data_IF_709418539830
#
_entry.id   IF_709418539830
#
_cell.length_a   1.000
_cell.length_b   1.000
_cell.length_c   1.000
_cell.angle_alpha   90.00
_cell.angle_beta   90.00
_cell.angle_gamma   90.00
#
_symmetry.space_group_name_H-M   'P 1'
#
loop_
_entity.id
_entity.type
_entity.pdbx_description
1 polymer ?
#
# COMPACT_ATOMS: atom_id res chain seq x y z
N UNK A 1 -18.51 7.73 -21.72
CA UNK A 1 -19.11 6.31 -21.10
C UNK A 1 -18.48 6.61 -20.11
N UNK A 2 -19.27 7.03 -19.24
CA UNK A 2 -18.98 7.14 -17.70
C UNK A 2 -19.24 5.48 -16.93
N UNK A 3 -18.17 4.63 -16.80
CA UNK A 3 -17.96 3.14 -16.86
C UNK A 3 -18.26 3.10 -15.53
N UNK A 4 -18.64 2.39 -14.65
CA UNK A 4 -18.61 1.74 -13.11
C UNK A 4 -17.00 1.83 -12.43
N UNK A 5 -16.98 2.18 -11.45
CA UNK A 5 -15.46 1.77 -10.49
C UNK A 5 -15.25 0.67 -10.98
N UNK A 6 -16.06 -0.45 -11.02
CA UNK A 6 -15.66 -2.17 -10.72
C UNK A 6 -15.28 -2.34 -12.38
N UNK A 7 -16.41 -1.69 -13.22
CA UNK A 7 -15.67 -2.01 -14.34
C UNK A 7 -14.27 -1.81 -14.65
N UNK A 8 -13.73 -0.45 -14.70
CA UNK A 8 -12.77 0.14 -14.99
C UNK A 8 -11.97 -0.89 -14.18
N UNK A 9 -11.82 -0.80 -13.02
CA UNK A 9 -10.56 -2.06 -12.49
C UNK A 9 -10.84 -3.19 -12.77
N UNK A 10 -11.68 -3.91 -13.22
CA UNK A 10 -12.11 -5.08 -13.67
C UNK A 10 -10.88 -5.17 -15.27
N UNK A 11 -11.25 -4.08 -15.79
CA UNK A 11 -10.70 -3.59 -17.39
C UNK A 11 -8.93 -3.99 -17.22
N UNK A 12 -8.92 -3.51 -16.25
CA UNK A 12 -7.17 -2.71 -15.78
C UNK A 12 -6.68 -4.36 -15.82
N UNK A 13 -7.58 -4.78 -14.45
CA UNK A 13 -6.67 -6.13 -14.05
C UNK A 13 -6.60 -7.39 -14.64
N UNK A 14 -7.97 -7.46 -15.88
CA UNK A 14 -8.04 -8.60 -16.14
C UNK A 14 -6.96 -9.25 -17.87
N UNK A 15 -6.93 -7.70 -18.67
CA UNK A 15 -6.12 -7.48 -19.30
C UNK A 15 -7.04 -8.04 -20.94
N UNK A 16 -6.45 -7.15 -21.71
CA UNK A 16 -7.66 -7.16 -22.50
C UNK A 16 -7.95 -8.59 -23.44
N UNK A 17 -7.55 -9.32 -23.41
CA UNK A 17 -7.81 -10.76 -23.21
C UNK A 17 -8.78 -11.83 -22.90
N UNK A 18 -8.97 -11.44 -21.67
CA UNK A 18 -9.58 -11.51 -20.35
C UNK A 18 -11.26 -10.73 -19.99
N UNK A 19 -11.20 -9.39 -20.39
CA UNK A 19 -11.93 -8.80 -19.71
C UNK A 19 -13.16 -9.20 -20.01
N UNK A 20 -13.52 -10.26 -21.38
CA UNK A 20 -15.12 -10.42 -21.24
C UNK A 20 -15.25 -11.57 -20.34
N UNK A 21 -14.68 -12.58 -20.01
CA UNK A 21 -14.52 -13.85 -19.52
C UNK A 21 -14.73 -13.09 -17.89
N UNK A 22 -13.93 -12.65 -17.47
CA UNK A 22 -13.79 -11.90 -16.26
C UNK A 22 -14.35 -10.94 -15.67
N UNK A 23 -14.82 -9.93 -16.23
CA UNK A 23 -15.89 -8.68 -15.80
C UNK A 23 -17.06 -8.29 -16.86
N UNK A 24 -17.37 -9.86 -17.56
CA UNK A 24 -19.01 -9.69 -17.99
C UNK A 24 -19.58 -10.61 -18.36
N UNK A 25 -18.57 -11.71 -18.14
CA UNK A 25 -19.12 -13.30 -17.72
C UNK A 25 -19.82 -13.92 -16.66
N UNK A 26 -20.61 -14.79 -16.81
CA UNK A 26 -21.72 -15.28 -15.95
C UNK A 26 -21.17 -15.45 -14.71
N UNK A 27 -19.82 -15.84 -14.66
CA UNK A 27 -18.75 -16.17 -13.12
C UNK A 27 -18.44 -14.97 -12.94
N UNK A 28 -19.20 -13.41 -12.35
CA UNK A 28 -18.61 -12.37 -11.94
C UNK A 28 -18.32 -12.53 -10.87
N UNK A 29 -17.01 -13.17 -10.04
CA UNK A 29 -16.86 -13.26 -8.90
C UNK A 29 -16.91 -11.56 -8.29
N UNK A 30 -17.21 -11.16 -6.84
CA UNK A 30 -16.80 -10.01 -6.63
C UNK A 30 -15.41 -9.63 -6.23
N UNK A 31 -15.30 -8.40 -6.85
CA UNK A 31 -13.17 -8.49 -7.10
C UNK A 31 -13.14 -7.74 -5.57
N UNK A 32 -12.33 -7.88 -5.03
CA UNK A 32 -11.41 -6.82 -3.70
C UNK A 32 -10.64 -6.47 -4.47
N UNK A 33 -11.23 -5.44 -5.15
CA UNK A 33 -9.86 -4.60 -6.08
C UNK A 33 -8.63 -3.54 -5.37
N UNK A 34 -9.05 -3.03 -3.69
CA UNK A 34 -7.74 -3.24 -2.77
C UNK A 34 -6.86 -4.54 -2.61
N UNK A 35 -7.25 -5.41 -2.64
CA UNK A 35 -6.76 -6.57 -2.10
C UNK A 35 -6.70 -6.74 -0.89
N UNK A 36 -7.59 -6.23 -0.26
CA UNK A 36 -6.72 -5.64 1.40
C UNK A 36 -7.40 -7.04 2.21
N UNK A 37 -6.90 -7.42 3.16
CA UNK A 37 -7.69 -8.70 4.09
C UNK A 37 -6.83 -8.00 5.49
N UNK A 38 -7.77 -8.04 6.85
CA UNK A 38 -7.12 -7.82 8.17
C UNK A 38 -7.31 -9.42 8.83
N UNK A 39 -6.77 -10.01 9.11
CA UNK A 39 -7.16 -11.12 10.29
C UNK A 39 -6.20 -11.01 11.45
N UNK A 40 -7.34 -11.36 12.37
CA UNK A 40 -7.11 -11.28 13.93
C UNK A 40 -7.14 -12.32 14.61
N UNK A 41 -6.25 -13.29 15.79
CA UNK A 41 -6.75 -13.73 17.24
C UNK A 41 -7.55 -13.18 18.03
N UNK A 42 -7.45 -11.86 17.69
CA UNK A 42 -8.14 -11.29 18.72
C UNK A 42 -8.97 -10.55 18.36
N UNK A 43 -10.50 -9.84 19.38
CA UNK A 43 -11.23 -9.27 18.72
C UNK A 43 -10.93 -8.06 18.00
N UNK A 44 -11.79 -7.92 16.89
CA UNK A 44 -11.50 -6.52 15.95
C UNK A 44 -12.51 -5.20 16.27
N UNK A 45 -12.41 -4.06 16.78
CA UNK A 45 -13.70 -3.07 17.03
C UNK A 45 -13.17 -2.33 15.90
N UNK A 46 -14.41 -1.32 15.60
CA UNK A 46 -14.24 0.44 15.08
C UNK A 46 -14.16 -0.24 13.55
N UNK A 47 -14.34 -1.54 12.79
CA UNK A 47 -13.52 -1.58 11.47
C UNK A 47 -14.40 -0.76 10.40
N UNK A 48 -13.07 -0.34 9.66
CA UNK A 48 -14.04 0.16 8.58
C UNK A 48 -12.80 0.49 7.35
N UNK A 49 -13.08 0.83 6.42
CA UNK A 49 -12.33 1.07 4.83
C UNK A 49 -12.37 2.30 4.70
N UNK A 50 -11.22 3.32 4.34
CA UNK A 50 -11.09 4.55 3.90
C UNK A 50 -10.32 4.43 2.75
N UNK A 51 -11.05 5.02 1.80
CA UNK A 51 -10.41 5.57 0.65
C UNK A 51 -9.55 6.32 0.32
N UNK A 52 -8.38 6.63 0.16
CA UNK A 52 -7.50 7.34 -0.23
C UNK A 52 -7.66 9.05 -0.47
N UNK A 53 -8.50 8.31 -1.94
CA UNK A 53 -9.07 9.34 -2.75
C UNK A 53 -10.72 9.09 -2.69
N UNK A 54 -11.20 9.72 -1.90
CA UNK A 54 -12.61 9.74 -1.83
C UNK A 54 -13.67 10.45 -2.94
N UNK A 55 -14.46 9.61 -3.61
CA UNK A 55 -15.36 10.28 -4.68
C UNK A 55 -14.78 10.25 -6.35
N UNK A 56 -13.39 9.74 -6.17
CA UNK A 56 -12.91 9.53 -7.66
C UNK A 56 -12.34 8.24 -8.09
N UNK A 57 -12.77 7.90 -9.29
CA UNK A 57 -12.69 7.03 -9.98
C UNK A 57 -11.19 6.60 -10.55
N UNK A 58 -11.01 5.47 -10.15
CA UNK A 58 -9.58 5.14 -10.12
C UNK A 58 -9.60 3.73 -10.84
N UNK A 59 -8.08 3.70 -11.88
CA UNK A 59 -7.90 2.50 -12.08
C UNK A 59 -7.92 1.46 -11.17
N UNK A 60 -6.78 1.90 -10.34
CA UNK A 60 -6.90 0.83 -8.82
C UNK A 60 -6.86 1.71 -7.92
N UNK A 61 -8.05 1.40 -7.22
CA UNK A 61 -8.46 2.43 -6.29
C UNK A 61 -7.68 1.87 -4.98
N UNK A 62 -7.02 3.13 -4.51
CA UNK A 62 -6.27 2.63 -3.06
C UNK A 62 -7.39 3.06 -1.90
N UNK A 63 -6.87 2.06 -0.32
CA UNK A 63 -7.50 2.08 0.71
C UNK A 63 -6.63 1.90 1.47
N UNK A 64 -6.84 2.26 2.97
CA UNK A 64 -6.74 1.04 3.99
C UNK A 64 -7.32 0.48 4.83
N UNK A 65 -7.69 -0.44 5.64
CA UNK A 65 -8.78 -1.11 6.55
C UNK A 65 -7.76 -0.65 8.04
N UNK A 66 -9.12 -0.06 8.57
CA UNK A 66 -8.75 0.65 9.51
C UNK A 66 -9.49 -0.55 10.99
N UNK A 67 -8.54 -0.69 11.93
CA UNK A 67 -9.44 -1.93 13.07
C UNK A 67 -8.59 -1.26 14.24
N UNK A 68 -9.77 -1.56 15.81
CA UNK A 68 -8.41 -1.23 17.02
C UNK A 68 -8.81 -3.10 17.02
N UNK A 69 -7.65 -3.52 17.18
CA UNK A 69 -7.23 -4.67 17.93
C UNK A 69 -7.18 -4.93 19.35
N UNK A 70 -7.70 -5.90 20.45
CA UNK A 70 -7.78 -5.83 21.48
C UNK A 70 -6.37 -5.70 22.42
N UNK A 71 -6.23 -5.38 23.13
CA UNK A 71 -4.72 -5.51 23.73
C UNK A 71 -4.19 -4.93 23.17
N UNK A 72 -3.76 -4.16 21.96
CA UNK A 72 -2.86 -3.67 20.94
C UNK A 72 -3.02 -2.57 20.52
N UNK A 73 -4.38 -2.09 20.09
CA UNK A 73 -4.72 -0.30 19.79
C UNK A 73 -5.31 -0.49 18.32
N UNK A 74 -5.04 0.60 17.74
CA UNK A 74 -5.44 0.98 16.25
C UNK A 74 -4.29 0.26 14.72
N UNK A 75 -4.84 -0.26 14.46
CA UNK A 75 -3.84 -0.71 13.16
C UNK A 75 -4.81 -0.39 11.88
N UNK A 76 -3.65 0.41 10.65
CA UNK A 76 -4.09 0.39 9.59
C UNK A 76 -3.06 -0.24 8.78
N UNK A 77 -4.22 -1.62 7.70
CA UNK A 77 -3.15 -2.04 6.66
C UNK A 77 -4.01 -1.77 5.74
N UNK A 78 -2.38 -1.37 4.75
CA UNK A 78 -3.17 -0.46 3.15
C UNK A 78 -2.12 -1.40 2.16
N UNK A 79 -2.04 -0.94 0.88
CA UNK A 79 -1.26 -1.19 -0.08
C UNK A 79 -1.64 0.15 -1.33
N UNK A 80 -0.66 0.52 -1.09
CA UNK A 80 -0.46 1.93 -1.76
C UNK A 80 -0.01 2.05 -3.37
N UNK A 81 0.16 3.50 -3.81
CA UNK A 81 0.23 3.73 -5.12
C UNK A 81 1.58 3.07 -5.53
N UNK A 82 1.49 2.07 -6.36
CA UNK A 82 3.12 1.35 -6.59
C UNK A 82 3.81 2.00 -7.91
N UNK A 83 4.79 1.99 -8.37
CA UNK A 83 5.64 2.57 -9.64
C UNK A 83 5.39 1.47 -10.62
N UNK A 84 4.02 1.88 -11.86
CA UNK A 84 4.02 1.42 -12.62
C UNK A 84 4.94 1.92 -13.69
N UNK A 85 5.55 2.51 -13.79
CA UNK A 85 7.03 2.97 -15.23
C UNK A 85 6.85 4.24 -15.22
N UNK A 86 6.76 4.72 -16.31
CA UNK A 86 7.44 6.36 -16.14
C UNK A 86 6.49 7.00 -16.87
N UNK A 87 5.22 6.27 -17.70
CA UNK A 87 3.79 6.91 -17.62
C UNK A 87 3.04 6.92 -17.00
N UNK A 88 2.67 8.22 -16.39
CA UNK A 88 1.59 8.24 -15.00
C UNK A 88 -0.03 8.13 -16.40
N UNK A 89 -0.45 6.93 -15.64
CA UNK A 89 -1.96 6.93 -16.07
C UNK A 89 -2.96 6.23 -15.54
N UNK A 90 -3.63 7.84 -14.59
CA UNK A 90 -4.55 7.31 -14.22
C UNK A 90 -5.95 8.36 -14.62
N UNK A 91 -7.00 7.87 -15.53
CA UNK A 91 -7.36 9.09 -16.37
C UNK A 91 -8.14 10.24 -15.75
N UNK A 92 -8.55 10.12 -14.04
CA UNK A 92 -9.15 10.74 -13.54
C UNK A 92 -8.66 11.68 -12.36
N UNK A 93 -6.97 11.56 -12.68
CA UNK A 93 -6.47 12.03 -11.13
C UNK A 93 -4.92 12.53 -12.35
N UNK A 94 -4.94 12.74 -13.86
CA UNK A 94 -4.32 13.90 -14.22
C UNK A 94 -4.10 15.04 -14.17
N UNK A 95 -4.73 15.36 -13.31
CA UNK A 95 -4.94 17.49 -13.45
C UNK A 95 -4.43 17.42 -11.37
N UNK A 96 -4.46 16.19 -10.89
CA UNK A 96 -4.34 16.24 -9.50
C UNK A 96 -1.98 15.95 -8.75
N UNK A 97 -1.89 14.76 -10.26
CA UNK A 97 -0.74 14.14 -9.88
C UNK A 97 0.15 14.20 -11.76
N UNK A 98 1.29 14.24 -11.43
CA UNK A 98 2.27 14.04 -12.33
C UNK A 98 3.05 13.19 -12.63
N UNK A 99 3.05 11.92 -11.30
CA UNK A 99 3.35 10.85 -11.32
C UNK A 99 2.99 9.98 -10.32
N UNK A 100 3.32 9.05 -10.42
CA UNK A 100 2.77 7.45 -9.56
C UNK A 100 3.40 7.88 -7.90
N UNK A 101 4.87 8.35 -8.17
CA UNK A 101 5.24 9.23 -6.94
C UNK A 101 4.83 10.12 -6.16
N UNK A 102 3.95 11.16 -6.66
CA UNK A 102 3.25 12.20 -6.20
C UNK A 102 1.91 11.83 -5.61
N UNK A 103 1.65 10.58 -6.57
CA UNK A 103 -0.12 9.96 -6.10
C UNK A 103 0.57 9.27 -4.64
N UNK A 104 2.03 7.92 -4.62
CA UNK A 104 2.30 7.40 -3.60
C UNK A 104 2.42 8.33 -2.61
N UNK A 105 3.13 9.66 -2.83
CA UNK A 105 3.58 10.81 -1.27
C UNK A 105 2.31 11.27 -0.99
N UNK A 106 1.35 11.60 -1.60
CA UNK A 106 -0.14 11.81 -1.30
C UNK A 106 -1.00 10.93 -0.38
N UNK A 107 -0.97 9.65 -0.68
CA UNK A 107 -1.26 8.89 -0.24
C UNK A 107 -0.92 8.06 0.87
N UNK A 108 0.07 8.47 1.62
CA UNK A 108 1.32 8.59 2.45
C UNK A 108 0.81 9.81 3.67
N UNK A 109 0.76 10.84 2.93
CA UNK A 109 0.24 12.24 3.38
C UNK A 109 -1.23 11.81 4.34
N UNK A 110 -2.02 11.31 3.54
CA UNK A 110 -3.41 10.95 4.04
C UNK A 110 -3.37 10.05 5.07
N UNK A 111 -2.82 9.15 4.99
CA UNK A 111 -2.22 8.34 6.12
C UNK A 111 -1.92 8.66 7.50
N UNK A 112 -1.05 9.56 7.31
CA UNK A 112 -0.19 10.49 8.64
C UNK A 112 -1.04 11.22 8.92
N UNK A 113 -1.99 12.32 7.84
CA UNK A 113 -2.62 13.35 8.58
C UNK A 113 -4.07 12.79 9.26
N UNK A 114 -4.75 11.35 8.85
CA UNK A 114 -5.91 10.59 9.67
C UNK A 114 -5.33 10.26 10.85
N UNK A 115 -3.93 9.86 10.72
CA UNK A 115 -3.46 9.18 12.40
C UNK A 115 -2.32 10.00 13.07
N UNK A 116 -2.71 11.42 12.67
CA UNK A 116 -1.94 12.49 13.50
C UNK A 116 -1.92 12.12 15.14
N UNK A 117 -3.63 12.38 15.41
CA UNK A 117 -3.70 12.76 17.09
C UNK A 117 -3.58 10.99 17.42
N UNK A 118 -3.07 9.71 16.51
CA UNK A 118 -2.59 8.67 17.18
C UNK A 118 -1.32 8.68 18.24
N UNK A 119 -1.17 8.60 19.70
CA UNK A 119 0.45 8.92 19.77
C UNK A 119 1.00 6.67 19.80
N UNK A 120 -0.14 6.52 19.72
CA UNK A 120 0.54 4.54 19.78
C UNK A 120 -0.53 3.73 18.63
N UNK A 121 0.06 3.54 17.57
CA UNK A 121 -0.42 2.75 16.43
C UNK A 121 0.28 1.82 15.69
N UNK A 122 -0.05 1.19 14.52
CA UNK A 122 0.67 0.44 13.93
C UNK A 122 0.16 0.40 12.26
N UNK A 123 0.44 0.67 11.78
CA UNK A 123 0.52 0.80 9.82
C UNK A 123 1.14 -0.46 9.30
N UNK A 124 0.36 -1.13 8.29
CA UNK A 124 0.95 -2.31 7.65
C UNK A 124 0.63 -2.76 6.39
N UNK A 125 1.61 -3.20 5.70
CA UNK A 125 1.13 -3.72 4.42
C UNK A 125 1.93 -3.21 3.52
N UNK A 126 2.04 -3.49 1.63
CA UNK A 126 2.75 -2.51 0.92
C UNK A 126 2.87 -1.47 0.61
N UNK A 127 3.72 -0.46 0.97
CA UNK A 127 3.46 0.75 1.37
C UNK A 127 4.16 1.26 -0.11
N UNK A 128 4.58 0.53 -1.58
CA UNK A 128 5.25 1.09 -2.54
C UNK A 128 6.31 2.01 -2.05
N UNK A 129 7.10 1.78 -1.20
CA UNK A 129 8.07 2.61 -0.44
C UNK A 129 9.05 2.39 0.28
N UNK A 130 10.41 2.79 0.44
CA UNK A 130 11.29 2.78 1.14
C UNK A 130 12.74 3.15 0.95
N UNK A 131 13.36 2.97 2.00
CA UNK A 131 14.82 3.66 2.14
C UNK A 131 15.63 2.73 1.01
N UNK A 132 16.65 3.29 0.78
CA UNK A 132 18.14 2.27 0.53
C UNK A 132 18.88 2.02 1.58
N UNK A 133 18.96 0.43 1.51
CA UNK A 133 20.01 0.48 1.99
C UNK A 133 21.34 -0.71 1.47
N UNK A 134 22.30 0.26 1.36
CA UNK A 134 23.10 0.09 0.66
C UNK A 134 23.70 -1.46 1.04
N UNK A 135 23.91 -1.60 2.50
CA UNK A 135 24.64 -2.99 2.90
C UNK A 135 23.83 -4.48 2.46
N UNK A 136 22.74 -4.53 2.22
CA UNK A 136 21.53 -5.24 1.73
C UNK A 136 22.16 -4.99 0.24
N UNK A 137 22.20 -4.25 -0.38
CA UNK A 137 22.06 -3.99 -2.22
C UNK A 137 20.55 -3.78 -2.00
N UNK A 138 19.93 -2.93 -1.38
CA UNK A 138 18.72 -2.29 -1.61
C UNK A 138 18.74 -0.97 -1.69
N UNK A 139 17.33 -1.02 -2.86
CA UNK A 139 17.63 0.74 -3.73
C UNK A 139 16.46 1.27 -2.80
N UNK A 140 16.61 2.75 -3.38
CA UNK A 140 15.34 3.12 -2.91
C UNK A 140 14.11 3.03 -3.54
N UNK A 141 12.91 3.46 -3.06
CA UNK A 141 11.95 3.67 -4.07
C UNK A 141 10.54 4.41 -3.10
N UNK A 142 10.37 5.82 -3.57
CA UNK A 142 9.79 6.86 -3.74
C UNK A 142 9.75 6.97 -2.16
N UNK A 143 11.59 7.10 -1.79
CA UNK A 143 11.78 7.46 -0.54
C UNK A 143 11.53 8.67 0.21
N UNK A 144 10.65 9.78 -0.65
CA UNK A 144 10.29 10.97 0.13
C UNK A 144 8.93 10.77 0.91
N UNK A 145 8.16 9.69 0.22
CA UNK A 145 6.91 8.84 0.99
C UNK A 145 7.68 8.32 2.15
N UNK A 146 8.61 7.27 2.06
CA UNK A 146 9.03 6.81 3.56
C UNK A 146 9.60 8.06 4.31
N UNK A 147 10.14 9.05 3.94
CA UNK A 147 10.88 9.63 5.06
C UNK A 147 9.43 10.36 5.49
N UNK A 148 8.55 10.62 4.93
CA UNK A 148 7.06 11.14 5.65
C UNK A 148 6.77 10.39 6.84
N UNK A 149 6.78 9.48 6.60
CA UNK A 149 6.22 8.47 7.73
C UNK A 149 6.98 8.84 8.74
N UNK A 150 8.60 8.32 8.65
CA UNK A 150 9.39 8.46 9.80
C UNK A 150 9.59 10.27 10.20
N UNK A 151 9.12 11.21 9.63
CA UNK A 151 9.62 12.37 10.15
C UNK A 151 8.14 12.63 10.62
N UNK A 152 7.60 11.67 10.73
CA UNK A 152 5.77 11.77 11.71
C UNK A 152 5.63 10.56 12.72
N UNK A 153 7.10 10.96 13.58
CA UNK A 153 7.47 9.77 14.65
C UNK A 153 6.87 7.88 13.92
N UNK A 154 6.54 7.88 13.09
CA UNK A 154 7.04 6.30 12.54
C UNK A 154 8.32 5.45 12.74
N UNK A 155 8.58 4.41 12.94
CA UNK A 155 9.74 3.90 12.96
C UNK A 155 9.28 2.66 12.21
N UNK A 156 10.39 1.87 11.73
CA UNK A 156 10.48 0.79 10.62
C UNK A 156 11.83 0.37 11.44
N UNK A 157 11.16 -1.02 12.02
CA UNK A 157 12.14 -2.37 12.26
C UNK A 157 12.64 -2.87 11.73
N UNK A 158 12.22 -3.03 10.31
CA UNK A 158 12.43 -4.12 9.17
C UNK A 158 13.57 -3.67 9.45
N UNK A 159 13.40 -2.30 8.52
CA UNK A 159 14.64 -1.97 7.97
C UNK A 159 15.82 -1.47 8.45
N UNK A 160 15.61 -1.14 10.18
CA UNK A 160 16.74 -0.75 10.89
C UNK A 160 17.44 -2.38 11.12
N UNK A 161 16.72 -3.42 11.39
CA UNK A 161 17.05 -4.69 12.46
C UNK A 161 17.73 -5.47 11.13
N UNK A 162 17.38 -5.56 10.46
CA UNK A 162 17.16 -6.26 9.22
C UNK A 162 17.57 -5.77 7.92
N UNK A 163 16.93 -5.12 7.28
CA UNK A 163 17.23 -4.40 6.13
C UNK A 163 17.34 -5.27 5.01
N UNK A 164 16.63 -6.51 4.71
CA UNK A 164 16.87 -7.29 3.53
C UNK A 164 15.38 -6.76 2.93
N UNK A 165 15.50 -6.69 1.42
CA UNK A 165 14.28 -6.70 0.60
C UNK A 165 13.45 -7.50 0.60
N UNK A 166 11.95 -6.99 0.27
CA UNK A 166 10.66 -7.52 0.56
C UNK A 166 10.15 -8.38 -0.83
N UNK A 167 10.67 -7.06 -1.95
CA UNK A 167 10.32 -7.03 -3.46
C UNK A 167 11.94 -6.85 -3.56
N UNK A 168 12.27 -8.80 -4.30
CA UNK A 168 13.72 -9.41 -4.51
C UNK A 168 13.76 -9.55 -5.83
N UNK A 169 14.83 -9.20 -6.42
CA UNK A 169 15.33 -9.27 -7.77
C UNK A 169 15.28 -10.88 -8.20
N UNK A 170 15.76 -11.64 -7.29
CA UNK A 170 15.82 -13.07 -7.27
C UNK A 170 14.58 -13.77 -7.45
N UNK A 171 13.56 -13.59 -7.19
CA UNK A 171 12.30 -13.87 -7.36
C UNK A 171 11.61 -14.04 -8.75
N UNK A 172 11.78 -15.38 -9.33
CA UNK A 172 11.25 -14.72 -10.70
C UNK A 172 10.06 -14.57 -10.64
N UNK A 173 8.74 -13.91 -10.34
CA UNK A 173 7.43 -13.58 -10.40
C UNK A 173 7.89 -12.02 -10.13
N UNK A 174 8.67 -11.58 -10.08
CA UNK A 174 9.33 -10.22 -9.82
C UNK A 174 9.59 -9.35 -11.51
N UNK A 175 9.14 -8.77 -11.77
CA UNK A 175 9.47 -8.45 -13.33
C UNK A 175 10.39 -7.11 -12.99
N UNK A 176 10.87 -6.34 -12.09
CA UNK A 176 11.83 -5.33 -11.87
C UNK A 176 13.47 -6.26 -11.51
N UNK A 177 14.31 -5.27 -11.87
CA UNK A 177 15.32 -5.70 -11.32
C UNK A 177 16.78 -4.94 -10.70
N UNK A 178 15.80 -4.49 -9.25
CA UNK A 178 16.59 -3.99 -7.93
C UNK A 178 15.30 -4.67 -6.83
N UNK A 179 16.57 -4.65 -5.89
CA UNK A 179 15.91 -5.15 -4.53
C UNK A 179 14.97 -4.10 -3.72
N UNK A 180 14.11 -3.87 -3.54
CA UNK A 180 13.28 -2.98 -2.90
C UNK A 180 12.52 -3.97 -1.34
N UNK A 181 12.64 -2.20 -0.45
CA UNK A 181 11.83 -3.08 1.05
C UNK A 181 10.35 -2.07 0.96
N UNK A 182 9.64 -2.89 -0.05
CA UNK A 182 8.31 -2.06 0.23
C UNK A 182 7.14 -2.30 1.00
N UNK A 183 7.53 -3.67 1.81
CA UNK A 183 6.43 -4.38 2.22
C UNK A 183 6.47 -3.54 3.93
N UNK A 184 6.16 -3.23 4.88
CA UNK A 184 6.07 -2.57 5.93
C UNK A 184 5.37 -2.94 7.34
N UNK A 185 5.94 -3.28 8.79
CA UNK A 185 4.70 -2.58 9.53
C UNK A 185 5.81 -1.50 10.15
N UNK A 186 5.52 -0.55 10.32
CA UNK A 186 5.96 0.64 10.52
C UNK A 186 4.91 0.52 12.33
N UNK A 187 6.11 1.32 12.89
CA UNK A 187 5.27 1.04 14.40
C UNK A 187 5.43 3.04 14.94
N UNK A 188 4.64 3.38 15.37
CA UNK A 188 4.48 4.74 16.33
C UNK A 188 4.10 4.17 17.78
N UNK A 189 5.06 4.87 19.08
CA UNK A 189 4.82 4.79 19.87
C UNK A 189 4.88 3.18 20.40
N UNK A 190 5.35 2.30 19.83
CA UNK A 190 5.48 0.96 19.93
C UNK A 190 7.52 0.60 20.26
N UNK A 191 8.07 0.02 20.99
CA UNK A 191 9.28 -0.52 20.60
C UNK A 191 8.90 -2.16 20.40
N UNK A 192 10.37 -2.84 19.14
CA UNK A 192 9.72 -3.97 18.52
C UNK A 192 11.34 -4.69 19.27
N UNK A 193 11.00 -5.77 20.23
CA UNK A 193 11.59 -6.52 20.91
C UNK A 193 12.36 -7.38 19.80
N UNK A 194 12.20 -7.98 18.72
CA UNK A 194 12.35 -8.60 17.90
C UNK A 194 12.25 -8.47 16.48
N UNK A 195 12.89 -8.83 15.38
CA UNK A 195 12.22 -9.02 14.05
C UNK A 195 12.69 -10.22 13.62
N UNK A 196 12.09 -11.12 12.72
CA UNK A 196 12.37 -12.77 12.39
C UNK A 196 11.79 -12.60 11.07
N UNK A 197 12.69 -13.17 10.36
CA UNK A 197 11.99 -13.40 9.29
C UNK A 197 11.96 -14.96 8.87
N UNK A 198 10.53 -15.32 8.30
CA UNK A 198 10.27 -16.71 8.44
C UNK A 198 10.69 -17.73 7.59
#
# INVERSE_FOLDING_TARGET
>A
MDLPQECLSCIALSGIKRVYSDCVGPTSGGINIPGLVLLSKRPLRNIRKVDLIPGIKQILPRSYLYAEVDGIGPIACTHLTANLGKIYYEPYLQSKFSSWRDQNLHDVQTLVQDFRDFPRMIIMGDLNCGPSVPEQNVAEDFSASFQALMDNNFTAPYVTKLGMCTYCHENKFVVQNENLIIDHILLKGFEAKSVKVS
#
